data_IF_027183603216
#
_entry.id   IF_027183603216
#
_cell.length_a   1.000
_cell.length_b   1.000
_cell.length_c   1.000
_cell.angle_alpha   90.00
_cell.angle_beta   90.00
_cell.angle_gamma   90.00
#
_symmetry.space_group_name_H-M   'P 1'
#
loop_
_entity.id
_entity.type
_entity.pdbx_description
1 polymer ?
#
# COMPACT_ATOMS: atom_id res chain seq x y z
N UNK A 1 6.15 67.66 21.56
CA UNK A 1 6.76 66.21 21.00
C UNK A 1 5.50 65.57 21.42
N UNK A 2 4.84 64.62 20.69
CA UNK A 2 4.04 63.14 21.01
C UNK A 2 5.00 62.17 20.44
N UNK A 3 5.70 61.44 21.42
CA UNK A 3 6.21 59.92 20.74
C UNK A 3 4.93 59.41 20.77
N UNK A 4 4.60 58.80 19.59
CA UNK A 4 3.64 57.57 19.10
C UNK A 4 4.29 55.96 19.95
N UNK A 5 4.13 55.25 20.95
CA UNK A 5 4.84 54.13 20.86
C UNK A 5 4.42 53.23 20.36
N UNK A 6 4.70 52.56 19.03
CA UNK A 6 4.16 51.75 18.19
C UNK A 6 4.68 50.32 18.97
N UNK A 7 3.82 49.87 19.53
CA UNK A 7 3.72 48.25 20.25
C UNK A 7 3.80 47.05 19.20
N UNK A 8 5.14 46.39 18.75
CA UNK A 8 4.78 45.21 17.89
C UNK A 8 4.45 44.52 18.85
N UNK A 9 2.91 44.22 18.86
CA UNK A 9 2.55 42.45 19.10
C UNK A 9 2.78 41.73 18.11
N UNK A 10 4.04 40.26 18.34
CA UNK A 10 4.70 39.89 17.76
C UNK A 10 3.40 38.35 18.37
N UNK A 11 2.37 37.99 17.78
CA UNK A 11 1.81 36.86 18.32
C UNK A 11 2.46 35.64 17.90
N UNK A 12 2.93 35.06 19.12
CA UNK A 12 3.90 34.07 19.14
C UNK A 12 2.55 32.79 18.55
N UNK A 13 2.62 32.51 16.68
CA UNK A 13 1.97 31.25 16.47
C UNK A 13 2.30 30.39 16.81
N UNK A 14 1.92 29.54 18.34
CA UNK A 14 2.25 28.41 18.03
C UNK A 14 2.32 27.46 17.28
N UNK A 15 3.26 26.95 16.71
CA UNK A 15 3.80 25.97 16.08
C UNK A 15 3.58 24.39 16.29
N UNK A 16 2.28 24.50 17.15
CA UNK A 16 1.81 22.86 17.20
C UNK A 16 1.20 22.10 16.19
N UNK A 17 2.09 21.48 15.27
CA UNK A 17 2.02 20.32 14.78
C UNK A 17 3.32 19.69 14.01
N UNK A 18 3.79 19.32 14.77
CA UNK A 18 4.73 17.86 15.03
C UNK A 18 3.68 16.85 15.67
N UNK A 19 2.91 16.24 14.31
CA UNK A 19 2.70 14.53 14.56
C UNK A 19 1.11 14.19 13.25
N UNK A 20 2.34 14.20 12.19
CA UNK A 20 1.69 13.85 10.89
C UNK A 20 1.68 11.80 10.89
N UNK A 21 2.73 11.79 11.11
CA UNK A 21 2.95 10.29 11.15
C UNK A 21 2.48 9.43 12.04
N UNK A 22 2.71 9.51 12.77
CA UNK A 22 2.33 8.25 13.79
C UNK A 22 0.43 7.97 13.79
N UNK A 23 -0.12 8.49 13.43
CA UNK A 23 -1.67 8.75 13.61
C UNK A 23 -2.11 8.00 12.30
N UNK A 24 -1.69 8.15 11.10
CA UNK A 24 -1.93 7.75 9.94
C UNK A 24 -1.05 6.59 9.54
N UNK A 25 0.01 5.85 10.59
CA UNK A 25 -0.02 4.50 10.30
C UNK A 25 -0.59 3.37 11.36
N UNK A 26 -0.98 3.61 12.33
CA UNK A 26 -1.93 2.96 13.07
C UNK A 26 -3.31 2.25 12.34
N UNK A 27 -3.70 3.24 11.16
CA UNK A 27 -5.22 3.06 11.09
C UNK A 27 -4.80 1.98 9.32
N UNK A 28 -4.19 1.30 9.30
CA UNK A 28 -3.55 0.63 8.43
C UNK A 28 -3.94 -0.78 8.61
N UNK A 29 -4.00 -1.12 9.59
CA UNK A 29 -4.03 -2.12 10.25
C UNK A 29 -5.65 -2.48 10.32
N UNK A 30 -5.61 -4.02 9.91
CA UNK A 30 -6.82 -4.49 9.81
C UNK A 30 -6.89 -5.66 8.73
N UNK A 31 -8.21 -6.27 7.78
CA UNK A 31 -8.50 -6.94 6.92
C UNK A 31 -8.78 -6.05 5.33
N UNK A 32 -7.96 -6.23 4.67
CA UNK A 32 -8.16 -5.77 3.42
C UNK A 32 -8.48 -6.88 1.98
N UNK A 33 -8.95 -6.06 1.05
CA UNK A 33 -9.32 -6.53 -0.37
C UNK A 33 -8.69 -6.14 -1.71
N UNK A 34 -7.80 -6.91 -2.54
CA UNK A 34 -7.53 -6.28 -3.24
C UNK A 34 -8.38 -6.75 -4.54
N UNK A 35 -8.29 -5.35 -5.02
CA UNK A 35 -9.70 -5.04 -5.98
C UNK A 35 -8.90 -4.94 -7.62
N UNK A 36 -7.49 -4.27 -7.52
CA UNK A 36 -6.95 -3.84 -8.72
C UNK A 36 -5.77 -4.34 -8.53
N UNK A 37 -5.06 -4.89 -9.88
CA UNK A 37 -3.72 -4.92 -9.60
C UNK A 37 -3.19 -3.81 -10.99
N UNK A 38 -1.85 -3.54 -11.02
CA UNK A 38 -1.31 -3.16 -12.60
C UNK A 38 -0.28 -3.48 -12.77
N UNK A 39 0.64 -3.39 -13.55
CA UNK A 39 1.91 -4.26 -13.80
C UNK A 39 2.68 -3.16 -15.00
N UNK A 40 3.91 -2.97 -15.43
CA UNK A 40 4.58 -2.84 -16.78
C UNK A 40 4.57 -4.29 -17.24
N UNK A 41 4.75 -5.14 -16.88
CA UNK A 41 4.47 -6.54 -17.61
C UNK A 41 3.51 -7.22 -17.00
N UNK A 42 2.22 -6.86 -18.20
CA UNK A 42 0.80 -7.81 -18.01
C UNK A 42 1.29 -9.46 -17.55
N UNK A 43 1.81 -10.06 -18.35
CA UNK A 43 2.18 -11.51 -17.66
C UNK A 43 2.54 -11.98 -16.51
N UNK A 44 3.42 -11.16 -15.80
CA UNK A 44 3.41 -11.32 -14.41
C UNK A 44 2.49 -11.41 -13.20
N UNK A 45 1.09 -10.67 -13.62
CA UNK A 45 -0.08 -10.80 -12.88
C UNK A 45 -1.37 -11.31 -13.73
N UNK A 46 -1.48 -11.91 -14.87
CA UNK A 46 -1.91 -12.73 -15.32
C UNK A 46 -2.68 -14.29 -14.62
N UNK A 47 -3.46 -15.04 -15.23
CA UNK A 47 -3.83 -15.93 -13.87
C UNK A 47 -3.03 -16.98 -13.98
N UNK A 48 -2.97 -17.06 -12.71
CA UNK A 48 -1.12 -18.48 -12.29
C UNK A 48 0.01 -17.61 -12.00
N UNK A 49 -0.15 -16.55 -12.33
CA UNK A 49 0.94 -15.09 -12.56
C UNK A 49 1.84 -15.12 -11.11
N UNK A 50 3.27 -15.23 -11.41
CA UNK A 50 3.88 -15.30 -9.82
C UNK A 50 3.92 -13.79 -8.74
N UNK A 51 3.31 -12.58 -9.75
CA UNK A 51 2.76 -11.51 -8.86
C UNK A 51 1.69 -10.98 -8.87
N UNK A 52 0.82 -12.07 -9.10
CA UNK A 52 -0.76 -12.34 -8.83
C UNK A 52 -1.25 -12.31 -7.22
N UNK A 53 -0.62 -11.58 -6.44
CA UNK A 53 -0.78 -11.74 -5.20
C UNK A 53 -2.17 -10.95 -4.78
N UNK A 54 -2.87 -11.77 -3.64
CA UNK A 54 -4.03 -11.25 -3.29
C UNK A 54 -3.58 -10.66 -1.89
N UNK A 55 -3.12 -9.47 -1.09
CA UNK A 55 -3.21 -8.90 0.24
C UNK A 55 -4.55 -9.50 0.57
N UNK A 56 -4.37 -10.06 2.07
CA UNK A 56 -5.40 -9.92 3.16
C UNK A 56 -5.64 -8.97 4.02
N UNK A 57 -4.71 -8.93 5.06
CA UNK A 57 -4.22 -7.93 6.31
C UNK A 57 -3.19 -7.40 6.02
N UNK A 58 -2.95 -6.58 6.95
CA UNK A 58 -2.18 -5.69 7.23
C UNK A 58 -2.20 -5.75 9.16
N UNK A 59 -0.58 -5.88 9.82
CA UNK A 59 -0.66 -5.49 10.98
C UNK A 59 0.28 -4.57 11.23
N UNK A 60 0.35 -3.78 12.49
CA UNK A 60 1.44 -2.64 12.58
C UNK A 60 2.15 -3.41 13.90
N UNK A 61 3.30 -3.70 13.50
CA UNK A 61 4.03 -3.69 14.63
C UNK A 61 4.88 -3.00 15.04
N UNK A 62 5.27 -3.06 16.40
CA UNK A 62 5.85 -1.48 17.13
C UNK A 62 5.80 0.04 16.62
N UNK A 63 4.39 0.10 16.99
CA UNK A 63 4.14 1.51 15.96
C UNK A 63 4.33 1.65 15.22
N UNK A 64 3.85 0.36 14.19
CA UNK A 64 3.76 0.69 12.65
C UNK A 64 5.77 1.26 12.22
N UNK A 65 6.35 0.69 13.21
CA UNK A 65 8.17 0.44 12.92
C UNK A 65 8.21 -0.02 11.32
N UNK A 66 7.35 -1.81 11.47
CA UNK A 66 7.26 -2.62 10.80
C UNK A 66 5.88 -2.91 10.78
N UNK A 67 5.70 -3.08 9.60
CA UNK A 67 4.34 -3.36 8.91
C UNK A 67 4.59 -4.94 8.44
N UNK A 68 3.63 -5.73 8.97
CA UNK A 68 3.34 -7.45 8.55
C UNK A 68 2.62 -7.55 7.60
N UNK A 69 2.44 -7.99 6.36
CA UNK A 69 1.63 -8.28 5.36
C UNK A 69 1.21 -9.99 5.22
N UNK A 70 -0.06 -10.18 5.06
CA UNK A 70 -0.49 -11.49 4.35
C UNK A 70 -1.15 -11.59 3.63
N UNK A 71 -0.48 -12.08 2.56
CA UNK A 71 -1.17 -12.40 1.20
C UNK A 71 -0.82 -13.88 0.60
N UNK A 72 -1.88 -14.48 0.15
CA UNK A 72 -1.90 -15.37 -1.05
C UNK A 72 -1.46 -15.10 -2.53
N UNK A 73 -1.19 -16.42 -3.08
CA UNK A 73 -0.65 -16.30 -4.79
C UNK A 73 -1.34 -17.94 -4.90
N UNK A 74 -1.75 -17.96 -5.85
CA UNK A 74 -2.23 -19.53 -6.38
C UNK A 74 -3.18 -19.99 -5.25
N UNK A 75 -3.54 -19.20 -4.54
CA UNK A 75 -4.31 -19.90 -3.35
C UNK A 75 -3.61 -20.35 -2.11
N UNK A 76 -2.40 -20.38 -2.39
CA UNK A 76 -1.03 -20.64 -1.34
C UNK A 76 -0.82 -19.45 -0.35
N UNK A 77 -1.21 -19.28 1.38
CA UNK A 77 -0.84 -18.60 1.55
C UNK A 77 1.07 -18.41 1.88
N UNK A 78 1.66 -17.39 0.85
CA UNK A 78 3.11 -17.31 0.88
C UNK A 78 3.57 -16.91 2.34
N UNK A 79 3.57 -15.99 2.82
CA UNK A 79 3.87 -15.54 4.34
C UNK A 79 3.84 -13.64 4.60
N UNK A 80 4.39 -13.81 5.61
CA UNK A 80 4.49 -12.45 6.51
C UNK A 80 6.08 -11.63 6.16
N UNK A 81 5.63 -10.40 5.69
CA UNK A 81 6.58 -9.74 5.22
C UNK A 81 6.83 -8.33 6.28
N UNK A 82 7.97 -8.02 6.28
CA UNK A 82 8.46 -6.35 7.38
C UNK A 82 9.04 -5.64 6.22
N UNK A 83 8.22 -4.51 6.52
CA UNK A 83 8.49 -3.21 5.08
C UNK A 83 9.63 -2.38 5.43
N UNK A 84 10.34 -3.07 6.84
CA UNK A 84 11.60 -2.02 7.52
C UNK A 84 12.98 -2.35 6.72
N UNK A 85 12.40 -3.75 6.05
CA UNK A 85 14.30 -4.32 5.07
C UNK A 85 13.54 -4.51 3.73
N UNK A 86 14.04 -4.38 2.49
CA UNK A 86 13.32 -4.09 1.24
C UNK A 86 13.57 -5.26 0.61
N UNK A 87 13.10 -6.46 1.48
CA UNK A 87 13.57 -8.39 -0.08
C UNK A 87 12.52 -9.04 1.13
N UNK A 88 11.43 -9.28 0.18
CA UNK A 88 10.46 -10.69 0.38
C UNK A 88 11.42 -11.49 -0.42
N UNK A 89 11.96 -12.57 -0.52
CA UNK A 89 12.83 -13.50 -1.10
C UNK A 89 11.20 -14.36 -1.81
N UNK A 90 10.61 -13.87 -2.74
CA UNK A 90 9.58 -14.33 -3.28
C UNK A 90 9.47 -14.16 -4.68
N UNK A 91 10.10 -14.96 -5.52
CA UNK A 91 10.22 -14.96 -6.95
C UNK A 91 11.07 -13.64 -7.37
N UNK A 92 11.99 -14.02 -6.34
CA UNK A 92 12.98 -12.26 -6.53
C UNK A 92 12.55 -11.21 -5.31
N UNK A 93 13.47 -10.35 -5.58
CA UNK A 93 13.54 -9.26 -4.10
C UNK A 93 12.46 -8.36 -4.81
N UNK A 94 11.48 -8.06 -3.63
CA UNK A 94 10.29 -7.66 -3.43
C UNK A 94 10.64 -6.07 -2.56
N UNK A 95 10.18 -5.07 -3.12
CA UNK A 95 9.73 -3.78 -2.09
C UNK A 95 8.81 -2.92 -2.71
N UNK A 96 7.78 -2.94 -1.25
CA UNK A 96 6.62 -2.26 -1.61
C UNK A 96 6.78 -0.60 -0.61
N UNK A 97 6.01 0.41 -1.16
CA UNK A 97 5.55 1.57 -1.01
C UNK A 97 3.75 1.65 -0.70
N UNK A 98 3.51 2.22 0.60
CA UNK A 98 2.08 1.94 1.27
C UNK A 98 1.77 3.94 1.13
N UNK A 99 0.72 3.61 0.46
CA UNK A 99 0.47 5.53 0.41
C UNK A 99 -1.43 4.86 0.88
N UNK A 100 -1.56 5.16 1.82
CA UNK A 100 -2.69 5.47 2.40
C UNK A 100 -3.78 6.21 1.76
N UNK A 101 -4.69 6.65 0.79
CA UNK A 101 -5.61 7.42 0.19
C UNK A 101 -7.22 7.67 1.09
N UNK A 102 -7.56 6.54 2.09
CA UNK A 102 -8.51 7.39 2.87
C UNK A 102 -8.75 6.46 3.91
N UNK A 103 -9.82 6.14 4.71
CA UNK A 103 -10.28 5.56 6.01
C UNK A 103 -10.54 4.08 4.97
N UNK A 104 -10.90 3.98 3.31
CA UNK A 104 -11.15 2.91 3.23
C UNK A 104 -10.77 2.39 1.84
N UNK A 105 -9.29 2.94 1.57
CA UNK A 105 -8.77 2.86 0.46
C UNK A 105 -7.06 3.16 0.71
N UNK A 106 -6.65 1.38 0.12
CA UNK A 106 -5.23 1.73 0.37
C UNK A 106 -4.74 1.57 -1.05
N UNK A 107 -3.50 2.25 -1.36
CA UNK A 107 -2.65 1.83 -2.93
C UNK A 107 -1.63 1.89 -2.58
N UNK A 108 -0.79 0.43 -3.16
CA UNK A 108 0.55 0.55 -2.94
C UNK A 108 1.49 0.25 -4.39
N UNK A 109 2.37 0.61 -4.13
CA UNK A 109 3.83 1.03 -5.60
C UNK A 109 4.54 -0.28 -5.11
N UNK A 110 4.99 -1.28 -5.67
CA UNK A 110 5.80 -2.47 -5.85
C UNK A 110 6.79 -2.66 -6.78
N UNK A 111 7.71 -2.78 -6.27
CA UNK A 111 9.02 -3.32 -7.61
C UNK A 111 9.57 -4.77 -7.71
N UNK A 112 9.72 -5.39 -8.17
CA UNK A 112 9.80 -7.09 -7.72
C UNK A 112 11.19 -7.30 -9.07
N UNK A 113 12.41 -8.04 -8.75
CA UNK A 113 13.42 -7.95 -9.19
C UNK A 113 13.55 -9.20 -9.62
N UNK A 114 13.05 -9.90 -10.38
CA UNK A 114 13.46 -11.42 -10.36
C UNK A 114 14.68 -12.33 -10.52
N UNK A 115 15.97 -11.72 -10.32
CA UNK A 115 17.28 -11.46 -11.12
C UNK A 115 17.34 -11.30 -12.51
N UNK A 116 16.37 -11.19 -13.00
CA UNK A 116 16.46 -10.65 -14.93
C UNK A 116 16.00 -9.56 -15.08
N UNK A 117 15.21 -9.33 -14.60
CA UNK A 117 13.79 -7.81 -15.10
C UNK A 117 13.47 -7.03 -13.95
N UNK A 118 12.93 -6.18 -13.88
CA UNK A 118 12.49 -5.10 -12.59
C UNK A 118 11.10 -4.93 -13.29
N UNK A 119 10.32 -5.74 -12.20
CA UNK A 119 8.70 -5.63 -12.36
C UNK A 119 8.21 -4.16 -11.58
N UNK A 120 7.34 -3.73 -12.11
CA UNK A 120 6.57 -2.90 -11.47
C UNK A 120 5.04 -2.82 -11.37
N UNK A 121 4.61 -2.76 -10.03
CA UNK A 121 3.00 -3.15 -9.77
C UNK A 121 2.50 -2.30 -8.71
N UNK A 122 0.96 -1.80 -9.33
CA UNK A 122 0.44 -1.19 -8.03
C UNK A 122 -0.83 -2.00 -7.70
N UNK A 123 -1.25 -1.87 -6.53
CA UNK A 123 -2.48 -2.91 -5.89
C UNK A 123 -2.94 -1.81 -5.15
N UNK A 124 -4.56 -1.80 -5.14
CA UNK A 124 -5.72 -0.98 -4.70
C UNK A 124 -6.39 -1.93 -3.85
N UNK A 125 -6.84 -1.67 -2.71
CA UNK A 125 -6.98 -2.53 -1.66
C UNK A 125 -8.36 -1.34 -0.96
N UNK A 126 -9.36 -2.29 -0.88
CA UNK A 126 -10.74 -1.41 -0.05
C UNK A 126 -11.41 -1.62 -0.71
N UNK A 127 -12.62 -0.73 -0.39
CA UNK A 127 -13.62 -0.84 -1.13
C UNK A 127 -13.90 0.05 -2.43
N UNK A 128 -14.42 -0.37 -3.61
CA UNK A 128 -15.08 0.63 -4.65
C UNK A 128 -15.08 1.90 -4.47
N UNK A 129 -14.01 3.03 -4.51
CA UNK A 129 -14.85 4.23 -4.35
C UNK A 129 -14.11 5.22 -5.26
N UNK A 130 -12.73 4.91 -5.82
CA UNK A 130 -11.98 5.85 -6.09
C UNK A 130 -10.90 5.33 -7.51
N UNK A 131 -11.55 4.71 -9.10
CA UNK A 131 -10.66 4.41 -9.61
C UNK A 131 -10.10 5.38 -10.21
N UNK A 132 -10.09 6.64 -10.41
CA UNK A 132 -9.51 7.68 -11.25
C UNK A 132 -8.04 7.87 -10.52
N UNK A 133 -7.71 7.86 -8.52
CA UNK A 133 -6.86 7.89 -7.84
C UNK A 133 -5.70 6.87 -8.12
N UNK A 134 -6.01 5.67 -8.87
CA UNK A 134 -5.63 4.88 -8.67
C UNK A 134 -4.78 4.74 -10.57
N UNK A 135 -6.03 5.12 -11.09
CA UNK A 135 -4.71 5.63 -12.38
C UNK A 135 -4.12 6.49 -12.75
N UNK A 136 -4.40 7.57 -11.69
CA UNK A 136 -3.15 8.45 -11.64
C UNK A 136 -1.89 8.10 -11.08
N UNK A 137 -2.11 7.47 -9.89
CA UNK A 137 -0.85 6.46 -9.33
C UNK A 137 -0.05 5.50 -10.19
N UNK A 138 -0.90 5.12 -11.60
CA UNK A 138 -0.48 4.04 -11.96
C UNK A 138 0.26 4.62 -13.15
N UNK A 139 0.07 6.49 -13.59
CA UNK A 139 0.60 7.02 -14.39
C UNK A 139 2.25 7.82 -13.68
N UNK A 140 1.63 8.41 -12.60
CA UNK A 140 3.25 8.51 -11.80
C UNK A 140 4.19 7.39 -11.51
N UNK A 141 3.71 6.26 -11.86
CA UNK A 141 4.71 5.00 -12.02
C UNK A 141 5.16 4.82 -13.07
N UNK A 142 4.88 4.87 -14.02
CA UNK A 142 4.73 4.75 -15.72
C UNK A 142 4.71 3.12 -16.12
N UNK A 143 2.84 2.77 -15.03
CA UNK A 143 2.49 1.89 -15.34
C UNK A 143 1.12 1.96 -15.99
N UNK A 144 1.47 1.45 -17.11
CA UNK A 144 0.13 1.55 -18.49
C UNK A 144 -1.24 1.38 -17.66
N UNK A 145 -1.96 1.87 -17.77
CA UNK A 145 -3.29 1.67 -17.47
C UNK A 145 -4.35 0.60 -18.19
N UNK A 146 -3.77 0.54 -19.46
CA UNK A 146 -4.69 -0.67 -19.90
C UNK A 146 -3.96 -1.83 -19.48
N UNK A 147 -3.27 -2.06 -18.60
CA UNK A 147 -2.72 -3.04 -17.72
C UNK A 147 -3.27 -3.64 -16.20
N UNK A 148 -4.23 -2.27 -15.82
CA UNK A 148 -5.46 -2.52 -14.95
C UNK A 148 -6.24 -4.09 -15.23
N UNK A 149 -5.93 -4.87 -14.02
CA UNK A 149 -6.65 -5.92 -14.33
C UNK A 149 -7.80 -5.88 -12.30
N UNK A 150 -9.14 -6.40 -12.60
CA UNK A 150 -10.22 -6.45 -11.87
C UNK A 150 -9.98 -7.78 -11.55
N UNK A 151 -9.12 -7.85 -10.02
CA UNK A 151 -8.88 -9.23 -9.57
C UNK A 151 -10.11 -9.92 -8.71
N UNK A 152 -10.94 -9.18 -8.36
CA UNK A 152 -12.11 -9.41 -7.69
C UNK A 152 -12.82 -10.75 -8.41
N UNK A 153 -12.83 -11.15 -9.63
CA UNK A 153 -13.15 -11.97 -10.08
C UNK A 153 -12.30 -13.03 -9.86
N UNK A 154 -11.35 -13.11 -9.95
CA UNK A 154 -10.50 -14.50 -10.32
C UNK A 154 -10.15 -15.35 -8.72
N UNK A 155 -10.65 -14.85 -7.77
CA UNK A 155 -9.97 -14.74 -6.58
C UNK A 155 -10.28 -13.87 -5.10
N UNK A 156 -10.29 -14.34 -4.02
CA UNK A 156 -10.25 -13.52 -2.67
C UNK A 156 -8.86 -14.42 -2.10
N UNK A 157 -8.67 -13.62 -1.52
CA UNK A 157 -7.99 -14.26 -0.14
C UNK A 157 -8.74 -15.66 0.11
N UNK A 158 -8.58 -16.32 0.80
CA UNK A 158 -9.12 -17.14 1.77
C UNK A 158 -9.75 -16.67 2.61
N UNK A 159 -11.23 -16.46 3.02
CA UNK A 159 -11.48 -16.35 4.90
C UNK A 159 -11.13 -17.25 5.68
N UNK A 160 -9.79 -16.88 6.37
CA UNK A 160 -9.02 -17.21 7.50
C UNK A 160 -10.09 -17.63 8.45
N UNK A 161 -10.45 -18.76 8.71
CA UNK A 161 -11.61 -19.65 9.77
C UNK A 161 -10.41 -20.16 10.39
N UNK A 162 -9.97 -19.02 11.79
CA UNK A 162 -9.28 -19.51 12.70
C UNK A 162 -9.96 -19.76 14.10
N UNK A 163 -11.22 -19.56 14.03
CA UNK A 163 -11.71 -19.75 15.46
C UNK A 163 -12.04 -21.11 15.99
N UNK A 164 -11.79 -22.40 15.47
CA UNK A 164 -12.07 -23.44 15.55
C UNK A 164 -10.43 -24.34 15.82
N UNK A 165 -9.59 -24.37 16.48
CA UNK A 165 -8.55 -25.26 17.21
C UNK A 165 -8.03 -24.78 18.51
#
# INVERSE_FOLDING_TARGET
MKAVFLTLLLGLVCAAQETPAETEASEITGDWNTIYMAVDNKEKIEQGGPLRGYIHHFECINNCEQLSVTFYVNLRRIGHVQLKRKVVDHMGENSFQVTRVSENMVLLYGENFDGIQKTKVTVALGMYRNFQRYEELNSERGIPNENIDDVTKTGKAPEDNWDQK
#
